data_IF_214974845759
#
_entry.id   IF_214974845759
#
_cell.length_a   1.000
_cell.length_b   1.000
_cell.length_c   1.000
_cell.angle_alpha   90.00
_cell.angle_beta   90.00
_cell.angle_gamma   90.00
#
_symmetry.space_group_name_H-M   'P 1'
#
loop_
_entity.id
_entity.type
_entity.pdbx_description
1 polymer ?
#
# COMPACT_ATOMS: atom_id res chain seq x y z
N UNK A 1 28.38 39.00 -70.72
CA UNK A 1 27.57 39.32 -68.67
C UNK A 1 27.02 38.23 -68.88
N UNK A 2 27.00 36.72 -68.35
CA UNK A 2 27.62 36.57 -66.96
C UNK A 2 27.81 35.51 -66.54
N UNK A 3 28.78 34.89 -66.55
CA UNK A 3 29.41 33.60 -65.80
C UNK A 3 28.81 33.20 -64.63
N UNK A 4 27.90 31.70 -64.71
CA UNK A 4 27.23 31.40 -63.18
C UNK A 4 28.70 30.62 -62.83
N UNK A 5 28.60 31.25 -61.23
CA UNK A 5 29.62 30.69 -59.95
C UNK A 5 28.86 29.49 -59.62
N UNK A 6 29.23 28.24 -59.90
CA UNK A 6 29.31 26.40 -59.25
C UNK A 6 29.29 26.47 -58.14
N UNK A 7 28.49 26.46 -56.86
CA UNK A 7 28.98 26.85 -55.59
C UNK A 7 28.41 25.30 -55.13
N UNK A 8 29.41 24.85 -54.18
CA UNK A 8 29.26 23.78 -52.72
C UNK A 8 28.83 22.26 -53.61
N UNK A 9 29.88 21.57 -53.75
CA UNK A 9 29.69 19.84 -53.89
C UNK A 9 30.43 19.18 -52.94
N UNK A 10 31.73 19.89 -52.39
CA UNK A 10 32.56 19.22 -51.80
C UNK A 10 32.20 19.39 -50.24
N UNK A 11 31.67 20.28 -50.01
CA UNK A 11 31.13 20.06 -48.50
C UNK A 11 30.14 19.68 -47.66
N UNK A 12 29.10 19.11 -48.58
CA UNK A 12 27.95 17.65 -48.48
C UNK A 12 28.47 16.23 -48.59
N UNK A 13 30.05 15.80 -49.42
CA UNK A 13 30.22 14.86 -48.89
C UNK A 13 31.36 14.61 -47.67
N UNK A 14 32.18 15.70 -47.13
CA UNK A 14 32.38 15.56 -45.88
C UNK A 14 31.50 14.82 -44.49
N UNK A 15 30.34 15.77 -45.08
CA UNK A 15 29.43 15.66 -43.98
C UNK A 15 29.08 14.60 -43.70
N UNK A 16 28.55 13.70 -44.81
CA UNK A 16 27.91 12.52 -44.92
C UNK A 16 28.80 11.45 -44.26
N UNK A 17 30.59 10.95 -44.63
CA UNK A 17 31.22 10.22 -44.46
C UNK A 17 31.34 10.56 -43.02
N UNK A 18 31.21 11.66 -41.61
CA UNK A 18 31.51 11.68 -40.30
C UNK A 18 30.33 10.76 -39.83
N UNK A 19 28.93 11.14 -40.56
CA UNK A 19 27.74 10.84 -39.85
C UNK A 19 27.57 9.13 -40.14
N UNK A 20 28.33 8.37 -40.91
CA UNK A 20 28.47 7.21 -41.37
C UNK A 20 29.46 6.30 -40.30
N UNK A 21 30.31 7.21 -39.83
CA UNK A 21 31.24 7.04 -38.81
C UNK A 21 30.76 6.71 -36.99
N UNK A 22 30.09 8.01 -37.01
CA UNK A 22 29.45 8.34 -36.18
C UNK A 22 28.49 7.05 -35.20
N UNK A 23 27.09 6.83 -36.32
CA UNK A 23 26.86 5.73 -36.00
C UNK A 23 27.34 4.18 -35.53
N UNK A 24 27.95 3.76 -36.18
CA UNK A 24 28.55 2.32 -35.49
C UNK A 24 29.49 2.76 -34.02
N UNK A 25 30.05 4.78 -33.76
CA UNK A 25 30.39 4.58 -32.35
C UNK A 25 29.37 4.60 -31.28
N UNK A 26 28.19 5.49 -32.08
CA UNK A 26 26.71 5.11 -31.14
C UNK A 26 26.33 3.97 -30.83
N UNK A 27 26.03 2.99 -31.49
CA UNK A 27 26.11 1.20 -31.41
C UNK A 27 27.26 0.96 -30.53
N UNK A 28 28.38 1.04 -30.74
CA UNK A 28 29.32 0.57 -29.43
C UNK A 28 29.01 1.12 -28.39
N UNK A 29 28.57 2.10 -28.41
CA UNK A 29 28.24 3.15 -26.73
C UNK A 29 27.31 2.92 -26.00
N UNK A 30 25.95 2.34 -26.84
CA UNK A 30 24.54 1.69 -26.54
C UNK A 30 25.13 0.13 -25.95
N UNK A 31 25.87 -0.11 -26.63
CA UNK A 31 26.33 -1.81 -26.70
C UNK A 31 27.22 -2.08 -24.74
N UNK A 32 28.21 -1.01 -24.89
CA UNK A 32 28.50 -0.51 -23.61
C UNK A 32 27.50 -0.36 -22.29
N UNK A 33 26.87 0.40 -22.87
CA UNK A 33 25.58 1.09 -21.41
C UNK A 33 24.82 -0.41 -21.33
N UNK A 34 24.68 -0.61 -22.88
CA UNK A 34 23.23 -2.24 -22.34
C UNK A 34 23.84 -3.16 -21.26
N UNK A 35 25.34 -3.62 -21.68
CA UNK A 35 26.55 -4.59 -20.92
C UNK A 35 26.27 -3.79 -19.68
N UNK A 36 26.24 -2.91 -19.19
CA UNK A 36 26.50 -2.61 -18.08
C UNK A 36 25.62 -2.36 -17.62
N UNK A 37 24.29 -2.26 -17.89
CA UNK A 37 22.84 -2.12 -17.50
C UNK A 37 21.94 -3.41 -16.78
N UNK A 38 22.73 -4.41 -17.54
CA UNK A 38 22.10 -6.06 -17.79
C UNK A 38 23.20 -6.95 -16.98
N UNK A 39 24.75 -6.58 -16.39
CA UNK A 39 25.81 -7.11 -16.12
C UNK A 39 26.03 -6.51 -14.54
N UNK A 40 26.19 -5.04 -14.35
CA UNK A 40 26.98 -4.80 -13.57
C UNK A 40 26.17 -4.40 -12.62
N UNK A 41 24.72 -3.50 -12.55
CA UNK A 41 23.86 -3.38 -12.27
C UNK A 41 22.43 -3.57 -11.59
N UNK A 42 22.93 -5.48 -12.08
CA UNK A 42 21.55 -6.53 -11.86
C UNK A 42 22.24 -6.63 -10.41
N UNK A 43 21.42 -6.80 -9.43
CA UNK A 43 21.53 -7.33 -8.02
C UNK A 43 21.77 -8.49 -8.53
N UNK A 44 22.99 -9.41 -8.20
CA UNK A 44 22.08 -10.73 -7.60
C UNK A 44 21.43 -12.09 -6.94
N UNK A 45 20.93 -12.65 -7.22
CA UNK A 45 20.16 -13.32 -6.08
C UNK A 45 20.84 -13.71 -4.89
N UNK A 46 21.73 -13.97 -4.95
CA UNK A 46 22.65 -14.13 -3.69
C UNK A 46 22.45 -13.08 -2.69
N UNK A 47 22.59 -12.16 -3.54
CA UNK A 47 22.75 -10.97 -2.49
C UNK A 47 21.61 -10.78 -1.65
N UNK A 48 20.67 -10.91 -2.19
CA UNK A 48 18.98 -11.34 -1.25
C UNK A 48 19.16 -11.95 -0.69
N UNK A 49 19.81 -13.00 -1.27
CA UNK A 49 19.55 -14.27 0.16
C UNK A 49 20.47 -14.24 1.52
N UNK A 50 22.07 -13.22 1.55
CA UNK A 50 22.44 -12.88 2.65
C UNK A 50 21.73 -11.97 2.98
N UNK A 51 21.08 -10.60 2.72
CA UNK A 51 20.12 -9.83 2.93
C UNK A 51 19.54 -10.63 3.66
N UNK A 52 18.40 -11.22 3.20
CA UNK A 52 17.46 -12.12 4.33
C UNK A 52 17.90 -12.75 5.88
N UNK A 53 19.43 -13.27 5.68
CA UNK A 53 19.44 -13.70 6.24
C UNK A 53 19.99 -12.88 7.42
N UNK A 54 20.84 -11.85 7.03
CA UNK A 54 20.87 -10.65 7.86
C UNK A 54 19.77 -10.02 8.36
N UNK A 55 18.40 -10.31 8.20
CA UNK A 55 17.50 -9.34 8.72
C UNK A 55 16.62 -10.57 9.73
N UNK A 56 16.75 -11.68 9.46
CA UNK A 56 16.14 -13.05 9.97
C UNK A 56 16.75 -13.29 11.14
N UNK A 57 18.43 -13.03 11.42
CA UNK A 57 18.78 -12.71 12.35
C UNK A 57 18.24 -12.33 13.38
N UNK A 58 17.78 -10.31 13.41
CA UNK A 58 17.85 -9.81 14.30
C UNK A 58 16.00 -9.41 14.07
N UNK A 59 15.17 -9.89 13.42
CA UNK A 59 14.14 -9.47 13.35
C UNK A 59 12.78 -9.87 14.19
N UNK A 60 12.47 -9.03 14.87
CA UNK A 60 11.32 -8.90 15.92
C UNK A 60 10.27 -9.15 15.11
N UNK A 61 8.87 -9.32 15.68
CA UNK A 61 7.50 -10.12 15.33
C UNK A 61 6.67 -8.41 14.94
N UNK A 62 7.06 -7.54 15.29
CA UNK A 62 6.82 -6.09 15.01
C UNK A 62 6.99 -5.04 14.28
N UNK A 63 8.48 -5.67 13.76
CA UNK A 63 9.43 -4.51 13.09
C UNK A 63 8.69 -4.53 11.29
N UNK A 64 9.01 -3.35 10.91
CA UNK A 64 8.91 -3.44 9.77
C UNK A 64 10.06 -4.31 8.58
N UNK A 65 9.66 -4.39 7.52
CA UNK A 65 10.57 -4.68 6.29
C UNK A 65 10.34 -3.79 5.40
N UNK A 66 11.13 -3.06 4.29
CA UNK A 66 10.77 -2.30 3.34
C UNK A 66 12.05 -2.72 2.13
N UNK A 67 11.70 -2.60 0.99
CA UNK A 67 12.89 -2.85 -0.22
C UNK A 67 12.43 -1.36 -0.97
N UNK A 68 13.88 -1.15 -0.77
CA UNK A 68 14.28 -0.04 -1.76
C UNK A 68 15.33 0.09 -3.22
N UNK A 69 15.04 1.10 -4.59
CA UNK A 69 14.19 1.62 -4.11
C UNK A 69 12.57 0.31 -4.60
N UNK A 70 11.42 1.06 -4.57
CA UNK A 70 10.11 0.21 -4.00
C UNK A 70 9.97 -0.38 -5.04
N UNK A 71 10.60 -0.58 -6.31
CA UNK A 71 10.07 -1.51 -7.70
C UNK A 71 11.07 -2.83 -7.36
N UNK A 72 11.63 -2.58 -6.22
CA UNK A 72 12.05 -3.85 -5.55
C UNK A 72 11.20 -5.08 -4.70
N UNK A 73 10.39 -4.58 -4.37
CA UNK A 73 9.36 -4.76 -3.45
C UNK A 73 8.60 -6.21 -3.61
N UNK A 74 8.56 -6.76 -4.82
CA UNK A 74 7.82 -7.80 -5.64
C UNK A 74 9.38 -9.08 -5.43
N UNK A 75 10.45 -8.17 -5.65
CA UNK A 75 12.06 -9.54 -5.54
C UNK A 75 12.15 -9.61 -4.02
N UNK A 76 11.84 -8.38 -3.13
CA UNK A 76 12.00 -8.94 -1.58
C UNK A 76 11.20 -9.54 -1.32
N UNK A 77 9.94 -9.75 -1.66
CA UNK A 77 8.65 -10.52 -1.13
C UNK A 77 9.34 -12.12 -1.40
N UNK A 78 9.27 -11.59 -2.79
CA UNK A 78 9.73 -13.47 -3.84
C UNK A 78 11.02 -14.21 -2.60
N UNK A 79 11.97 -13.83 -2.56
CA UNK A 79 13.16 -13.91 -1.38
C UNK A 79 12.98 -13.94 -0.15
N UNK A 80 12.71 -13.29 0.14
CA UNK A 80 11.89 -13.16 2.19
C UNK A 80 11.28 -14.15 2.40
N UNK A 81 10.05 -14.18 1.77
CA UNK A 81 8.83 -15.41 1.77
C UNK A 81 8.12 -14.79 3.01
N UNK A 82 7.88 -15.79 4.19
CA UNK A 82 7.45 -15.57 5.24
C UNK A 82 7.76 -14.15 6.13
N UNK A 83 9.12 -13.58 6.40
CA UNK A 83 9.58 -12.50 6.34
C UNK A 83 8.56 -11.21 6.31
N UNK A 84 7.95 -11.59 4.71
CA UNK A 84 7.79 -10.45 4.34
C UNK A 84 6.07 -10.33 4.36
N UNK A 85 5.40 -10.37 5.63
CA UNK A 85 4.52 -10.78 5.79
C UNK A 85 3.21 -9.96 5.33
N UNK A 86 2.11 -10.06 4.87
CA UNK A 86 0.97 -8.78 4.15
C UNK A 86 0.99 -7.51 5.32
N UNK A 87 0.87 -8.05 6.21
CA UNK A 87 1.00 -6.74 7.42
C UNK A 87 1.69 -6.13 7.24
N UNK A 88 2.98 -6.61 6.72
CA UNK A 88 4.59 -5.33 6.59
C UNK A 88 4.14 -4.80 5.37
N UNK A 89 4.16 -5.95 4.07
CA UNK A 89 4.28 -5.80 2.65
C UNK A 89 3.23 -4.18 2.25
N UNK A 90 2.03 -4.34 2.92
CA UNK A 90 -0.08 -4.06 2.81
C UNK A 90 0.03 -3.02 3.78
N UNK A 91 1.51 -2.33 4.66
CA UNK A 91 1.01 -1.35 5.35
C UNK A 91 0.83 -0.19 5.26
N UNK A 92 -0.62 0.41 5.98
CA UNK A 92 -0.72 1.80 4.91
C UNK A 92 0.43 2.95 5.55
N UNK A 93 0.76 2.71 6.97
CA UNK A 93 1.65 3.93 7.37
C UNK A 93 3.19 3.03 8.65
N UNK A 94 3.88 3.63 8.27
CA UNK A 94 5.35 3.06 9.34
C UNK A 94 5.18 3.25 11.18
N UNK A 95 4.17 4.42 11.54
CA UNK A 95 4.05 4.72 12.84
C UNK A 95 3.67 3.53 13.62
N UNK A 96 3.48 2.65 13.35
CA UNK A 96 2.70 1.59 13.87
C UNK A 96 3.94 0.15 13.81
N UNK A 97 5.05 0.83 13.77
CA UNK A 97 6.42 -0.57 13.78
C UNK A 97 7.79 0.12 14.56
N UNK A 98 7.77 0.07 15.54
CA UNK A 98 8.83 0.56 16.38
C UNK A 98 10.24 0.49 15.93
N UNK A 99 10.19 -0.64 14.82
CA UNK A 99 12.00 -0.36 14.19
C UNK A 99 11.51 -0.68 12.81
N UNK A 100 12.24 -0.11 11.67
CA UNK A 100 12.41 -0.74 10.36
C UNK A 100 13.86 -1.43 9.74
N UNK A 101 13.76 -2.58 9.23
CA UNK A 101 14.72 -2.99 8.27
C UNK A 101 14.75 -2.51 6.85
N UNK A 102 15.03 -1.58 6.44
CA UNK A 102 15.29 -0.96 5.16
C UNK A 102 16.48 -1.83 4.53
N UNK A 103 15.82 -2.19 3.26
CA UNK A 103 16.62 -3.71 2.22
C UNK A 103 16.46 -2.67 1.00
N UNK A 104 17.91 -1.94 1.28
CA UNK A 104 18.11 -0.68 -0.12
C UNK A 104 19.26 -1.80 -1.35
N UNK A 105 18.91 -1.41 -2.25
CA UNK A 105 20.10 -1.14 -3.72
C UNK A 105 20.52 0.29 -3.97
N UNK A 106 21.14 0.43 -4.67
CA UNK A 106 22.10 1.62 -5.36
C UNK A 106 21.79 3.19 -4.50
N UNK A 107 21.70 2.52 -3.13
CA UNK A 107 21.76 4.04 -2.25
C UNK A 107 20.39 4.38 -1.89
N UNK A 108 19.21 3.79 -2.46
CA UNK A 108 17.95 4.52 -2.26
C UNK A 108 18.01 4.21 -0.84
N UNK A 109 16.37 5.57 -0.50
CA UNK A 109 16.10 5.41 0.85
C UNK A 109 15.01 5.78 0.77
N UNK A 110 14.20 5.25 1.45
CA UNK A 110 12.50 5.42 1.76
C UNK A 110 12.22 7.02 2.21
N UNK A 111 11.70 7.91 1.60
CA UNK A 111 11.83 9.12 2.26
C UNK A 111 10.33 9.20 3.58
N UNK A 112 9.92 8.46 4.13
CA UNK A 112 9.01 8.11 4.96
C UNK A 112 9.94 7.68 6.45
N UNK A 113 10.92 7.13 6.03
CA UNK A 113 11.83 6.74 7.10
C UNK A 113 13.32 8.06 7.31
N UNK A 114 12.88 9.33 6.73
CA UNK A 114 13.83 10.36 6.80
C UNK A 114 14.36 10.51 7.86
N UNK A 115 13.31 10.90 9.05
CA UNK A 115 13.58 11.23 10.40
C UNK A 115 13.44 9.66 10.99
N UNK A 116 13.97 8.61 11.08
CA UNK A 116 14.23 7.89 11.77
C UNK A 116 15.93 7.77 11.99
N UNK A 117 16.21 7.61 12.97
CA UNK A 117 17.33 7.03 13.81
C UNK A 117 17.69 5.69 12.98
N UNK A 118 19.28 5.62 12.08
CA UNK A 118 20.28 4.37 12.03
C UNK A 118 20.49 3.90 13.26
N UNK A 119 20.43 2.38 13.33
CA UNK A 119 20.64 1.73 14.51
C UNK A 119 21.97 0.84 13.73
N UNK A 120 21.82 -0.01 13.20
CA UNK A 120 23.06 -0.36 12.49
C UNK A 120 22.64 -0.65 10.82
N UNK A 121 24.34 -0.67 10.02
CA UNK A 121 23.95 -0.61 8.94
C UNK A 121 24.69 -2.40 8.43
N UNK A 122 24.66 -2.70 7.75
CA UNK A 122 24.92 -3.71 7.26
C UNK A 122 25.20 -4.33 6.02
N UNK A 123 26.49 -4.73 5.01
CA UNK A 123 26.45 -4.83 3.40
C UNK A 123 26.23 -6.78 2.72
N UNK A 124 24.94 -6.75 2.23
CA UNK A 124 24.88 -7.92 1.84
C UNK A 124 25.28 -7.81 0.38
N UNK A 125 26.73 -8.09 -0.05
CA UNK A 125 27.42 -7.74 -1.67
C UNK A 125 26.79 -6.10 -1.80
N UNK A 126 26.12 -6.06 -2.98
CA UNK A 126 24.99 -4.71 -3.86
C UNK A 126 24.15 -4.16 -2.81
N UNK A 127 23.69 -4.74 -1.62
CA UNK A 127 22.04 -4.63 -0.82
C UNK A 127 22.77 -4.19 0.18
N UNK A 128 22.80 -3.03 0.66
CA UNK A 128 22.48 -2.64 1.85
C UNK A 128 21.09 -2.65 3.51
N UNK A 129 21.30 -3.17 3.97
CA UNK A 129 20.66 -2.96 5.00
C UNK A 129 20.47 -2.36 6.17
N UNK A 130 19.62 -1.29 6.36
CA UNK A 130 19.98 -0.61 7.27
C UNK A 130 18.66 -0.61 8.15
N UNK A 131 19.06 -0.84 9.87
CA UNK A 131 17.99 -0.93 10.67
C UNK A 131 17.78 0.67 11.59
N UNK A 132 16.65 0.90 11.34
CA UNK A 132 16.15 1.87 11.60
C UNK A 132 14.85 2.36 12.99
N UNK A 133 14.81 3.22 14.14
CA UNK A 133 14.50 3.18 14.79
C UNK A 133 13.43 4.38 15.18
N UNK A 134 11.78 3.67 14.58
CA UNK A 134 10.93 4.92 14.75
C UNK A 134 10.76 5.85 15.99
N UNK A 135 10.58 7.14 15.80
CA UNK A 135 11.08 8.38 16.56
C UNK A 135 9.40 8.97 16.91
N UNK A 136 8.53 7.88 16.51
CA UNK A 136 6.98 8.19 16.77
C UNK A 136 6.08 6.96 16.95
N UNK A 137 6.74 5.76 17.10
CA UNK A 137 5.88 4.69 17.57
C UNK A 137 4.75 5.37 18.36
N UNK A 138 3.64 4.30 17.74
CA UNK A 138 2.08 4.27 18.34
C UNK A 138 2.00 3.08 18.62
N UNK A 139 1.78 2.61 19.43
CA UNK A 139 1.59 0.64 19.57
C UNK A 139 0.18 0.60 19.44
N UNK A 140 -0.19 -0.49 18.31
CA UNK A 140 -1.53 -0.99 18.44
C UNK A 140 -1.81 -1.95 19.41
N UNK A 141 -3.25 -1.61 19.61
CA UNK A 141 -4.02 -2.16 20.62
C UNK A 141 -4.61 -3.50 19.76
N UNK A 142 -5.59 -2.95 18.89
CA UNK A 142 -5.97 -4.00 18.33
C UNK A 142 -6.11 -3.32 16.97
N UNK A 143 -5.89 -4.20 15.63
CA UNK A 143 -6.22 -4.22 14.58
C UNK A 143 -7.55 -4.41 14.07
N UNK A 144 -8.47 -3.93 12.88
CA UNK A 144 -9.87 -4.03 12.75
C UNK A 144 -10.08 -4.95 11.53
N UNK A 145 -8.65 -5.34 11.11
CA UNK A 145 -8.24 -6.51 9.96
C UNK A 145 -8.64 -7.53 10.79
N UNK A 146 -7.52 -7.92 11.84
CA UNK A 146 -7.74 -9.02 12.46
C UNK A 146 -8.85 -9.68 13.28
N UNK A 147 -9.80 -8.89 12.96
CA UNK A 147 -11.15 -8.78 13.26
C UNK A 147 -12.25 -9.10 12.70
N UNK A 148 -11.88 -9.91 11.10
CA UNK A 148 -12.78 -9.87 9.94
C UNK A 148 -12.84 -11.51 9.80
N UNK A 149 -14.08 -11.59 10.90
CA UNK A 149 -14.10 -13.16 11.17
C UNK A 149 -15.49 -13.06 11.62
N UNK A 150 -16.21 -14.16 11.45
CA UNK A 150 -17.68 -14.31 12.21
C UNK A 150 -17.88 -14.26 13.52
N UNK A 151 -16.96 -14.44 14.73
CA UNK A 151 -16.92 -14.58 15.57
C UNK A 151 -16.54 -12.87 16.37
N UNK A 152 -15.74 -12.09 15.45
CA UNK A 152 -15.55 -11.23 16.09
C UNK A 152 -16.25 -9.73 14.99
N UNK A 153 -16.86 -9.96 14.21
CA UNK A 153 -17.63 -8.77 13.23
C UNK A 153 -18.67 -9.40 12.52
N UNK A 154 -19.81 -8.75 13.01
CA UNK A 154 -21.18 -8.56 12.49
C UNK A 154 -21.17 -7.72 11.38
N UNK A 155 -21.54 -7.82 10.06
CA UNK A 155 -21.82 -6.96 8.97
C UNK A 155 -23.34 -7.31 8.62
N UNK A 156 -24.57 -5.88 8.45
CA UNK A 156 -25.52 -5.50 8.24
C UNK A 156 -25.67 -4.68 7.18
N UNK A 157 -26.48 -4.70 6.56
CA UNK A 157 -27.24 -3.54 5.38
C UNK A 157 -28.04 -2.90 6.42
N UNK A 158 -28.33 -1.42 6.45
CA UNK A 158 -28.90 -1.17 6.38
C UNK A 158 -30.12 0.00 5.82
N UNK A 159 -31.19 -0.73 5.54
CA UNK A 159 -31.87 0.03 4.57
C UNK A 159 -33.70 0.88 5.18
N UNK A 160 -33.57 1.93 5.02
CA UNK A 160 -34.72 2.73 5.61
C UNK A 160 -34.64 2.64 7.71
N UNK A 161 -33.59 2.35 8.13
CA UNK A 161 -33.70 1.68 9.31
C UNK A 161 -33.75 0.60 9.79
N UNK A 162 -34.30 -0.71 8.50
CA UNK A 162 -33.89 -1.60 8.25
C UNK A 162 -32.51 -2.71 8.73
N UNK A 163 -32.59 -3.23 9.38
CA UNK A 163 -31.27 -4.26 9.59
C UNK A 163 -31.36 -5.60 8.83
N UNK A 164 -30.25 -5.43 7.66
CA UNK A 164 -30.18 -7.02 7.53
C UNK A 164 -29.32 -7.88 7.32
N UNK A 165 -28.93 -9.15 7.57
CA UNK A 165 -27.33 -9.22 8.56
C UNK A 165 -26.74 -10.31 6.38
N UNK A 166 -25.87 -9.52 6.50
CA UNK A 166 -24.94 -10.48 5.65
C UNK A 166 -24.18 -11.81 6.37
N UNK A 167 -24.03 -12.60 5.11
CA UNK A 167 -24.24 -14.20 5.48
C UNK A 167 -22.47 -14.07 5.28
N UNK A 168 -22.08 -14.35 6.30
CA UNK A 168 -20.14 -14.87 6.00
C UNK A 168 -20.35 -16.09 5.60
N UNK A 169 -19.53 -16.55 4.12
CA UNK A 169 -18.87 -17.08 3.44
C UNK A 169 -17.30 -17.48 3.59
N UNK A 170 -16.81 -18.72 3.46
CA UNK A 170 -15.62 -19.07 3.21
C UNK A 170 -15.54 -19.63 1.60
N UNK A 171 -14.33 -19.26 0.81
CA UNK A 171 -14.05 -19.69 -0.08
C UNK A 171 -12.79 -19.56 -0.96
N UNK A 172 -12.43 -19.51 -2.17
CA UNK A 172 -11.14 -19.40 -2.68
C UNK A 172 -11.16 -17.58 -2.79
N UNK A 173 -10.23 -16.97 -3.12
CA UNK A 173 -9.86 -16.10 -3.78
C UNK A 173 -10.15 -15.94 -5.09
N UNK A 174 -11.00 -15.22 -6.14
CA UNK A 174 -11.24 -14.63 -7.23
C UNK A 174 -10.61 -13.91 -7.88
N UNK A 175 -10.22 -13.94 -9.29
CA UNK A 175 -9.72 -13.01 -9.79
C UNK A 175 -10.75 -11.85 -10.17
N UNK A 176 -10.63 -10.79 -10.57
CA UNK A 176 -11.34 -9.82 -11.27
C UNK A 176 -12.04 -9.95 -12.25
N UNK A 177 -13.45 -9.81 -12.88
CA UNK A 177 -14.33 -10.09 -14.13
C UNK A 177 -13.23 -9.74 -15.12
N UNK A 178 -13.42 -10.61 -15.92
CA UNK A 178 -13.13 -10.03 -18.08
C UNK A 178 -12.81 -8.97 -18.09
N UNK A 179 -14.48 -7.95 -17.87
CA UNK A 179 -14.18 -6.94 -17.90
C UNK A 179 -13.16 -5.86 -17.63
N UNK A 180 -12.72 -6.16 -16.08
CA UNK A 180 -11.52 -5.86 -16.21
C UNK A 180 -10.30 -6.16 -15.35
N UNK A 181 -9.33 -6.81 -16.45
CA UNK A 181 -8.39 -7.67 -16.26
C UNK A 181 -7.62 -7.46 -14.98
N UNK A 182 -7.68 -6.07 -14.45
CA UNK A 182 -6.99 -5.81 -12.91
C UNK A 182 -7.73 -5.73 -11.84
N UNK A 183 -9.09 -5.60 -11.84
CA UNK A 183 -10.06 -5.37 -11.03
C UNK A 183 -9.76 -6.59 -9.53
N UNK A 184 -10.02 -5.79 -8.02
CA UNK A 184 -9.65 -6.42 -7.07
C UNK A 184 -9.82 -7.58 -6.60
N UNK A 185 -9.28 -8.23 -6.49
CA UNK A 185 -9.31 -9.98 -5.81
C UNK A 185 -10.68 -9.81 -5.24
N UNK A 186 -11.33 -10.70 -5.50
CA UNK A 186 -12.67 -10.76 -4.48
C UNK A 186 -11.99 -11.66 -2.99
N UNK A 187 -12.19 -11.33 -2.04
CA UNK A 187 -11.53 -11.53 -0.60
C UNK A 187 -12.06 -13.12 -0.73
N UNK A 188 -11.57 -14.37 -0.79
CA UNK A 188 -11.54 -15.92 -0.04
C UNK A 188 -12.74 -15.82 0.96
N UNK A 189 -12.45 -15.12 2.26
CA UNK A 189 -13.27 -15.33 3.02
C UNK A 189 -13.94 -13.74 3.29
N UNK A 190 -15.73 -13.50 3.21
CA UNK A 190 -16.23 -12.20 3.20
C UNK A 190 -17.39 -12.47 3.52
N UNK A 191 -17.81 -11.34 4.29
CA UNK A 191 -19.91 -11.28 4.63
C UNK A 191 -20.36 -11.04 2.78
N UNK A 192 -21.16 -11.49 2.88
CA UNK A 192 -21.99 -11.50 1.41
C UNK A 192 -23.06 -10.93 1.96
N UNK A 193 -23.80 -9.27 1.12
CA UNK A 193 -24.62 -8.85 1.57
C UNK A 193 -25.59 -8.14 0.24
N UNK A 194 -26.69 -8.27 0.20
CA UNK A 194 -27.34 -7.76 -0.98
C UNK A 194 -26.95 -6.98 -1.73
N UNK A 195 -26.05 -6.62 -2.82
CA UNK A 195 -25.21 -5.75 -3.46
C UNK A 195 -24.10 -5.24 -4.07
N UNK A 196 -23.10 -6.06 -2.04
CA UNK A 196 -21.54 -6.30 -2.02
C UNK A 196 -21.07 -7.32 -1.32
N UNK A 197 -20.27 -7.13 -1.03
CA UNK A 197 -19.32 -8.06 0.18
C UNK A 197 -18.75 -7.03 1.08
N UNK A 198 -17.72 -7.59 2.02
CA UNK A 198 -17.11 -7.31 3.22
C UNK A 198 -16.12 -8.46 3.48
N UNK A 199 -14.50 -7.83 3.33
CA UNK A 199 -13.92 -8.87 3.61
C UNK A 199 -12.46 -7.87 3.54
N UNK A 200 -11.13 -8.63 3.91
CA UNK A 200 -9.45 -8.31 3.87
C UNK A 200 -9.26 -8.70 2.50
N UNK A 201 -8.88 -7.52 1.69
CA UNK A 201 -8.20 -7.46 -0.11
C UNK A 201 -7.09 -6.83 0.62
N UNK A 202 -6.41 -6.69 -0.49
CA UNK A 202 -5.09 -5.72 -1.02
C UNK A 202 -5.98 -5.04 -2.02
N UNK A 203 -5.89 -3.58 -1.92
CA UNK A 203 -6.44 -2.20 -2.85
C UNK A 203 -5.09 -2.49 -3.49
N UNK A 204 -5.18 -2.15 -4.66
CA UNK A 204 -3.93 -1.23 -5.66
C UNK A 204 -4.67 0.50 -5.68
N UNK A 205 -3.75 0.69 -5.40
CA UNK A 205 -4.19 2.19 -4.56
C UNK A 205 -3.31 3.12 -6.10
N UNK A 206 -3.63 4.83 -6.06
CA UNK A 206 -2.99 5.04 -6.58
C UNK A 206 -1.63 5.53 -7.14
N UNK A 207 -0.90 5.62 -5.81
CA UNK A 207 0.53 5.24 -5.47
C UNK A 207 1.23 4.10 -5.62
N UNK A 208 0.44 2.93 -6.46
CA UNK A 208 1.12 1.51 -6.51
C UNK A 208 1.64 0.77 -5.11
N UNK A 209 1.39 1.31 -4.28
CA UNK A 209 1.72 0.77 -3.36
C UNK A 209 0.43 -0.15 -3.34
N UNK A 210 1.07 -1.92 -2.11
CA UNK A 210 -0.51 -2.40 -1.53
C UNK A 210 -0.81 -1.72 -0.51
N UNK A 211 -2.36 -1.79 0.07
CA UNK A 211 -2.80 -1.48 0.81
C UNK A 211 -3.47 -2.67 1.47
N UNK A 212 -3.31 -3.37 2.32
CA UNK A 212 -4.22 -4.29 2.95
C UNK A 212 -5.42 -3.79 3.77
N UNK A 213 -6.30 -3.82 3.30
CA UNK A 213 -7.59 -3.03 3.76
C UNK A 213 -8.72 -3.79 4.18
N UNK A 214 -9.92 -3.88 4.87
CA UNK A 214 -11.19 -3.90 4.37
C UNK A 214 -12.18 -3.33 3.18
N UNK A 215 -11.81 -4.40 2.53
CA UNK A 215 -12.99 -4.02 1.53
C UNK A 215 -14.41 -4.25 1.55
N UNK A 216 -15.16 -3.33 1.13
CA UNK A 216 -16.73 -3.05 1.49
C UNK A 216 -17.14 -2.44 1.00
N UNK A 217 -17.64 -2.70 0.24
CA UNK A 217 -18.96 -2.30 -1.41
C UNK A 217 -19.85 -1.45 -0.81
N UNK A 218 -19.52 0.00 -0.91
CA UNK A 218 -20.84 1.05 -0.99
C UNK A 218 -22.60 0.23 -1.62
N UNK A 219 -23.03 1.09 -0.90
CA UNK A 219 -24.58 0.55 -1.75
C UNK A 219 -25.38 1.97 -2.21
N UNK A 220 -26.03 1.80 -2.81
CA UNK A 220 -27.07 2.85 -3.20
C UNK A 220 -27.98 2.83 -2.12
N UNK A 221 -28.41 3.37 -1.67
CA UNK A 221 -29.49 3.66 -0.93
C UNK A 221 -29.93 2.90 0.12
N UNK A 222 -28.61 2.23 1.23
CA UNK A 222 -28.05 2.11 1.91
C UNK A 222 -27.38 2.03 2.37
N UNK A 223 -27.25 2.54 3.71
CA UNK A 223 -25.74 1.79 4.71
C UNK A 223 -25.17 0.80 4.63
N UNK A 224 -23.44 0.56 5.04
CA UNK A 224 -23.42 -0.87 5.60
C UNK A 224 -22.84 -1.35 6.94
N UNK A 225 -23.20 -1.49 7.82
CA UNK A 225 -22.94 -1.26 9.37
C UNK A 225 -22.14 -2.47 9.42
N UNK A 226 -21.13 -2.25 10.23
CA UNK A 226 -19.70 -3.70 10.53
C UNK A 226 -19.59 -3.28 11.62
N UNK A 227 -19.95 -4.20 12.66
CA UNK A 227 -20.16 -4.23 14.42
C UNK A 227 -18.65 -4.97 14.63
N UNK A 228 -17.86 -4.70 15.21
CA UNK A 228 -16.54 -5.13 15.39
C UNK A 228 -17.11 -5.43 17.25
N UNK A 229 -17.14 -6.65 17.47
CA UNK A 229 -17.57 -6.74 19.22
C UNK A 229 -15.57 -7.04 19.84
N UNK A 230 -16.04 -6.93 20.89
CA UNK A 230 -14.80 -6.88 22.21
C UNK A 230 -14.11 -6.05 21.40
N UNK A 231 -13.68 -4.84 20.97
CA UNK A 231 -12.23 -4.35 20.59
C UNK A 231 -11.97 -3.57 22.09
N UNK A 232 -10.40 -3.38 22.45
CA UNK A 232 -9.94 -2.59 23.53
C UNK A 232 -9.49 -1.45 22.51
N UNK A 233 -9.70 -0.51 22.91
CA UNK A 233 -9.59 0.92 22.87
C UNK A 233 -8.42 1.59 23.26
N UNK A 234 -7.50 2.19 22.05
CA UNK A 234 -6.31 3.10 22.27
C UNK A 234 -6.85 4.59 22.78
N UNK A 235 -5.54 5.46 22.97
CA UNK A 235 -5.80 6.88 22.89
C UNK A 235 -6.72 7.20 21.27
N UNK A 236 -6.66 6.79 20.88
CA UNK A 236 -6.83 7.45 19.09
C UNK A 236 -7.00 6.22 18.04
N UNK A 237 -7.97 5.83 17.64
CA UNK A 237 -8.53 5.34 16.32
C UNK A 237 -7.68 6.00 15.09
N UNK A 238 -6.78 5.16 14.47
CA UNK A 238 -6.36 5.60 13.33
C UNK A 238 -6.91 4.88 12.29
N UNK A 239 -6.88 5.45 11.18
CA UNK A 239 -7.29 4.65 9.88
C UNK A 239 -6.76 5.16 8.93
N UNK A 240 -6.77 4.39 7.82
CA UNK A 240 -6.68 4.81 6.00
C UNK A 240 -7.53 4.37 5.77
N UNK A 241 -7.92 5.10 4.21
CA UNK A 241 -8.98 4.61 3.25
C UNK A 241 -8.46 5.14 1.76
N UNK A 242 -9.03 4.37 0.96
CA UNK A 242 -8.87 4.44 -0.33
C UNK A 242 -9.84 4.03 -1.51
N UNK A 243 -9.72 4.05 -2.67
CA UNK A 243 -10.84 3.75 -3.47
C UNK A 243 -9.94 2.63 -4.81
N UNK A 244 -10.24 2.30 -5.39
CA UNK A 244 -9.19 1.27 -6.38
C UNK A 244 -8.75 1.98 -7.38
N UNK A 245 -7.76 1.85 -8.08
CA UNK A 245 -7.40 3.05 -8.77
C UNK A 245 -8.03 3.56 -9.50
N UNK A 246 -8.63 2.64 -10.76
CA UNK A 246 -9.30 3.01 -11.99
C UNK A 246 -10.26 4.01 -11.65
N UNK A 247 -10.60 4.19 -10.38
CA UNK A 247 -11.61 4.84 -10.27
C UNK A 247 -10.76 6.34 -9.63
N UNK A 248 -9.93 6.10 -8.64
CA UNK A 248 -9.44 6.91 -7.80
C UNK A 248 -8.61 8.10 -9.21
N UNK A 249 -8.30 7.25 -10.41
CA UNK A 249 -7.27 8.20 -11.35
C UNK A 249 -8.42 8.98 -11.78
N UNK A 250 -9.49 9.44 -12.04
CA UNK A 250 -10.21 10.36 -12.29
C UNK A 250 -11.43 11.05 -11.57
N UNK A 251 -10.86 12.49 -11.08
CA UNK A 251 -11.13 12.71 -9.79
C UNK A 251 -12.67 13.47 -9.92
N UNK A 252 -13.85 12.71 -8.95
CA UNK A 252 -15.16 12.95 -8.82
C UNK A 252 -15.38 13.89 -7.76
N UNK A 253 -16.80 14.88 -7.61
CA UNK A 253 -16.82 15.47 -6.27
C UNK A 253 -17.83 14.32 -5.27
N UNK A 254 -17.71 13.02 -5.94
CA UNK A 254 -18.06 12.41 -4.85
C UNK A 254 -17.34 11.93 -3.79
N UNK A 255 -17.92 11.15 -2.76
CA UNK A 255 -17.50 10.81 -1.47
C UNK A 255 -18.06 10.02 -0.88
N UNK A 256 -17.04 9.15 -0.33
CA UNK A 256 -17.33 7.96 0.83
C UNK A 256 -17.61 8.05 2.16
N UNK A 257 -18.41 8.24 2.95
CA UNK A 257 -18.08 9.06 4.76
C UNK A 257 -18.35 7.44 5.42
N UNK A 258 -17.24 7.33 6.12
CA UNK A 258 -17.67 6.33 7.52
C UNK A 258 -17.51 6.59 8.54
N UNK A 259 -18.46 6.43 9.29
CA UNK A 259 -18.79 7.01 11.22
C UNK A 259 -18.67 5.95 11.43
N UNK A 260 -17.59 6.24 13.19
CA UNK A 260 -17.71 5.45 13.53
C UNK A 260 -17.77 5.76 14.91
N UNK A 261 -18.47 4.98 15.95
CA UNK A 261 -19.16 5.18 16.79
C UNK A 261 -18.63 3.72 18.24
N UNK A 262 -18.82 3.77 19.18
CA UNK A 262 -18.66 2.79 20.41
C UNK A 262 -19.50 3.32 21.75
N UNK A 263 -19.55 2.51 22.16
CA UNK A 263 -20.49 2.77 23.78
C UNK A 263 -21.40 3.97 23.38
N UNK A 264 -22.25 4.03 22.39
CA UNK A 264 -23.45 4.37 22.09
C UNK A 264 -23.36 5.86 21.65
N UNK A 265 -22.27 6.23 21.51
CA UNK A 265 -21.24 7.40 20.96
C UNK A 265 -20.58 8.05 19.71
N UNK A 266 -20.78 8.65 19.18
CA UNK A 266 -20.11 9.64 17.89
C UNK A 266 -18.43 9.15 18.31
N UNK A 267 -17.72 8.68 17.36
CA UNK A 267 -16.03 8.76 18.00
C UNK A 267 -15.21 10.04 16.82
N UNK A 268 -16.20 10.16 15.43
CA UNK A 268 -16.34 10.73 14.46
C UNK A 268 -16.74 10.27 13.07
N UNK A 269 -16.40 11.18 11.91
CA UNK A 269 -16.79 10.69 10.66
C UNK A 269 -15.37 10.91 9.45
N UNK A 270 -15.01 10.24 9.00
CA UNK A 270 -13.70 10.54 7.92
C UNK A 270 -14.60 10.64 6.20
N UNK A 271 -14.37 11.42 5.29
CA UNK A 271 -14.98 11.76 4.25
C UNK A 271 -13.50 11.34 3.21
N UNK A 272 -13.35 10.04 2.81
CA UNK A 272 -13.13 9.80 1.64
C UNK A 272 -13.20 10.64 0.36
N UNK A 273 -12.57 11.48 -0.47
CA UNK A 273 -12.69 12.20 -1.89
C UNK A 273 -12.37 10.92 -2.88
N UNK A 274 -13.24 11.11 -3.92
CA UNK A 274 -12.63 10.33 -5.22
C UNK A 274 -11.11 11.35 -5.92
N UNK A 275 -10.29 10.65 -5.55
CA UNK A 275 -8.67 10.76 -6.82
C UNK A 275 -8.02 11.83 -5.35
N UNK A 276 -8.05 11.23 -4.46
CA UNK A 276 -7.05 11.72 -3.59
C UNK A 276 -5.88 10.43 -3.00
N UNK A 277 -6.36 8.99 -3.61
CA UNK A 277 -5.21 7.78 -3.22
C UNK A 277 -5.02 7.48 -1.87
N UNK A 278 -4.56 6.91 -1.69
CA UNK A 278 -4.36 6.01 0.04
C UNK A 278 -4.22 7.08 0.67
N UNK A 279 -5.13 7.70 2.08
CA UNK A 279 -5.10 8.71 2.84
C UNK A 279 -5.31 8.26 4.81
N UNK A 280 -5.18 8.60 4.81
CA UNK A 280 -5.23 8.59 6.87
C UNK A 280 -6.12 9.43 7.36
N UNK A 281 -6.53 9.08 8.50
CA UNK A 281 -7.59 9.93 9.28
C UNK A 281 -7.23 9.39 10.58
N UNK A 282 -7.36 10.59 11.95
CA UNK A 282 -7.28 9.74 13.18
C UNK A 282 -8.49 10.59 13.56
N UNK A 283 -9.23 10.01 14.82
CA UNK A 283 -9.80 10.50 15.50
C UNK A 283 -9.88 9.93 17.28
N UNK A 284 -10.15 11.05 17.66
CA UNK A 284 -9.52 11.00 19.16
C UNK A 284 -9.98 9.98 20.10
N UNK A 285 -9.57 8.81 20.90
CA UNK A 285 -10.48 7.94 21.84
C UNK A 285 -10.10 8.50 22.95
N UNK A 286 -9.15 8.81 23.15
CA UNK A 286 -8.59 9.14 25.33
C UNK A 286 -9.74 9.24 25.90
N UNK A 287 -10.78 9.66 26.10
CA UNK A 287 -12.19 9.06 26.94
C UNK A 287 -12.43 7.74 27.42
N UNK A 288 -12.02 6.47 26.30
CA UNK A 288 -12.52 5.07 26.70
C UNK A 288 -11.24 4.74 26.34
N UNK A 289 -9.68 5.29 25.78
CA UNK A 289 -9.05 4.78 26.45
C UNK A 289 -8.68 3.69 27.18
N UNK A 290 -7.91 2.08 27.05
CA UNK A 290 -8.15 1.29 28.14
C UNK A 290 -9.51 0.29 28.31
N UNK A 291 -10.42 0.93 27.36
CA UNK A 291 -12.07 0.25 27.80
C UNK A 291 -12.18 -0.98 26.44
N UNK A 292 -12.94 -1.75 26.97
CA UNK A 292 -13.58 -2.40 25.84
C UNK A 292 -14.96 -2.45 25.56
N UNK A 293 -15.23 -2.88 23.92
CA UNK A 293 -16.52 -2.62 23.79
C UNK A 293 -16.48 -2.66 22.77
N UNK A 294 -17.93 -2.36 21.82
CA UNK A 294 -18.12 -2.72 20.52
C UNK A 294 -17.49 -1.31 19.74
N UNK A 295 -16.90 -1.48 18.33
CA UNK A 295 -16.48 -0.72 17.57
C UNK A 295 -17.74 -0.77 16.48
N UNK A 296 -18.70 0.44 15.98
CA UNK A 296 -19.41 0.40 14.77
C UNK A 296 -18.51 1.22 13.38
N UNK A 297 -18.32 0.84 12.44
CA UNK A 297 -17.92 1.49 11.76
C UNK A 297 -19.79 1.31 10.38
N UNK A 298 -19.96 2.39 10.39
CA UNK A 298 -20.93 2.80 9.44
C UNK A 298 -20.64 2.92 7.99
N UNK A 299 -20.71 2.21 6.92
CA UNK A 299 -20.58 3.33 5.79
C UNK A 299 -21.95 3.82 5.15
N UNK A 300 -21.63 5.18 4.54
CA UNK A 300 -23.04 6.02 4.14
C UNK A 300 -23.32 5.31 2.54
N UNK A 301 -23.82 5.97 1.90
CA UNK A 301 -25.05 5.14 0.61
C UNK A 301 -24.28 5.79 -0.26
N UNK A 302 -23.54 4.66 -0.72
CA UNK A 302 -22.47 5.92 -2.23
C UNK A 302 -22.74 4.96 -3.37
N UNK A 303 -22.35 5.43 -4.45
CA UNK A 303 -22.00 5.36 -6.00
C UNK A 303 -21.02 4.05 -6.10
N UNK A 304 -20.41 4.63 -4.71
CA UNK A 304 -18.19 4.15 -5.40
C UNK A 304 -18.15 2.74 -4.55
N UNK A 305 -18.49 1.80 -5.28
CA UNK A 305 -18.46 0.41 -5.10
C UNK A 305 -17.10 -0.25 -4.96
N UNK A 306 -16.28 0.57 -4.53
CA UNK A 306 -14.79 0.03 -4.98
C UNK A 306 -14.23 0.51 -3.29
N UNK A 307 -14.35 1.00 -2.30
CA UNK A 307 -13.99 1.49 -1.11
C UNK A 307 -13.48 0.53 -0.28
N UNK A 308 -11.77 0.84 0.00
CA UNK A 308 -11.39 0.11 1.13
C UNK A 308 -10.84 1.09 2.07
N UNK A 309 -11.27 0.67 3.81
CA UNK A 309 -10.18 1.21 4.36
C UNK A 309 -9.90 0.22 5.70
N UNK A 310 -8.66 0.94 6.63
CA UNK A 310 -8.33 0.07 7.84
C UNK A 310 -8.40 1.01 8.62
N UNK A 311 -8.71 0.30 10.08
CA UNK A 311 -8.70 1.05 11.45
C UNK A 311 -8.11 0.43 12.50
N UNK A 312 -7.13 1.18 13.42
CA UNK A 312 -6.36 0.50 14.33
C UNK A 312 -6.81 1.18 15.54
N UNK A 313 -6.87 0.77 16.53
CA UNK A 313 -6.57 1.73 17.65
C UNK A 313 -5.32 1.92 18.22
N UNK A 314 -4.45 2.50 18.48
CA UNK A 314 -3.30 3.20 19.11
C UNK A 314 -3.05 3.93 20.51
N UNK A 315 -1.91 3.39 21.27
CA UNK A 315 -1.88 4.46 22.27
C UNK A 315 -0.31 5.06 22.19
N UNK A 316 0.02 6.27 22.47
CA UNK A 316 1.70 6.48 22.36
C UNK A 316 1.95 5.67 22.94
N UNK A 317 3.35 6.10 22.86
CA UNK A 317 4.18 4.66 24.01
C UNK A 317 5.15 5.61 24.79
N UNK A 318 4.63 6.26 26.04
CA UNK A 318 5.51 7.56 26.28
C UNK A 318 6.86 6.80 26.57
N UNK A 319 8.07 7.32 25.84
CA UNK A 319 9.66 6.64 26.04
C UNK A 319 10.08 7.46 27.48
#
# INVERSE_FOLDING_TARGET
>A
MTAAAKPKEKARQTRAGWLLCAVPLVGLAELVLHMKQTSSDVVPESDWTVAREIVKAELQPDDLILFEPFWTDPLGRRTFGELATMKRSGRSDERRFPRAFEVSIRGAHNTDLAGWKKLKETKAGTITVTLLENPSFTKVIDDTLDLVNPERLSVSRVDDGVEQPCTFQRGSSQGGSTVVPQGLLVPADKFVCQGGHVGVAVLHGLDHHPHVCMYATPMQGASLRMKFSNVTFGSSLHGHSGIQWLVERTPTPDKVAVTFSAFDRLIGTHHHKVGVGWVGFELPTAEIDGKKGDLVAEIAPSSQRQFCFEATTRREVSR
#
